data_IF_494371234156
#
_entry.id   IF_494371234156
#
_cell.length_a   1.000
_cell.length_b   1.000
_cell.length_c   1.000
_cell.angle_alpha   90.00
_cell.angle_beta   90.00
_cell.angle_gamma   90.00
#
_symmetry.space_group_name_H-M   'P 1'
#
loop_
_entity.id
_entity.type
_entity.pdbx_description
1 polymer ?
#
# COMPACT_ATOMS: atom_id res chain seq x y z
N UNK A 1 17.88 -0.45 29.45
CA UNK A 1 16.78 0.40 27.98
C UNK A 1 16.22 -0.85 26.80
N UNK A 2 14.93 -0.80 26.85
CA UNK A 2 14.00 -1.43 25.53
C UNK A 2 14.83 -1.13 24.21
N UNK A 3 15.16 -2.42 23.78
CA UNK A 3 15.77 -2.12 22.35
C UNK A 3 14.50 -2.19 21.27
N UNK A 4 14.32 -0.17 21.17
CA UNK A 4 13.26 -0.29 20.28
C UNK A 4 14.10 -0.18 18.80
N UNK A 5 15.12 -0.84 18.34
CA UNK A 5 15.72 -1.11 17.19
C UNK A 5 15.70 -2.46 17.03
N UNK A 6 14.24 -2.86 16.10
CA UNK A 6 14.42 -4.03 15.48
C UNK A 6 13.10 -3.66 14.61
N UNK A 7 12.52 -2.30 14.35
CA UNK A 7 11.12 -2.18 13.91
C UNK A 7 11.57 -1.82 11.82
N UNK A 8 12.69 -1.75 11.76
CA UNK A 8 13.05 -1.30 10.54
C UNK A 8 13.67 -2.50 9.72
N UNK A 9 12.95 -3.47 9.76
CA UNK A 9 12.74 -4.47 8.81
C UNK A 9 11.98 -4.31 7.66
N UNK A 10 11.43 -2.99 7.66
CA UNK A 10 10.55 -2.39 6.38
C UNK A 10 11.02 -2.41 5.44
N UNK A 11 12.72 -2.75 5.32
CA UNK A 11 13.55 -2.06 4.02
C UNK A 11 14.10 -3.24 3.11
N UNK A 12 13.20 -4.48 2.80
CA UNK A 12 12.54 -5.71 1.87
C UNK A 12 10.94 -6.22 2.14
N UNK A 13 10.13 -5.80 2.42
CA UNK A 13 8.66 -5.63 1.82
C UNK A 13 8.97 -5.12 0.28
N UNK A 14 9.14 -6.74 -0.33
CA UNK A 14 9.03 -6.86 -1.88
C UNK A 14 7.85 -5.95 -2.00
N UNK A 15 7.94 -5.51 -3.16
CA UNK A 15 6.60 -4.22 -3.44
C UNK A 15 5.05 -4.07 -3.36
N UNK A 16 5.22 -5.66 -4.07
CA UNK A 16 3.74 -6.84 -3.82
C UNK A 16 3.49 -6.19 -2.44
N UNK A 17 3.78 -6.70 -1.63
CA UNK A 17 3.60 -6.76 -0.41
C UNK A 17 2.65 -5.63 0.22
N UNK A 18 4.11 -4.53 -0.47
CA UNK A 18 3.57 -3.21 -0.01
C UNK A 18 2.37 -2.89 -0.44
N UNK A 19 2.18 -2.71 -2.14
CA UNK A 19 1.09 -2.80 -2.57
C UNK A 19 0.11 -3.47 -2.20
N UNK A 20 -0.20 -4.52 -1.66
CA UNK A 20 -0.98 -5.19 -1.03
C UNK A 20 -1.64 -4.58 0.35
N UNK A 21 -0.54 -3.94 1.30
CA UNK A 21 -0.77 -3.50 2.36
C UNK A 21 -1.13 -2.50 2.31
N UNK A 22 -0.93 -1.49 1.39
CA UNK A 22 -1.97 0.11 0.69
C UNK A 22 -3.08 -0.22 0.29
N UNK A 23 -3.06 -1.12 -0.62
CA UNK A 23 -4.66 -1.36 -1.20
C UNK A 23 -5.90 -2.04 -0.40
N UNK A 24 -5.23 -3.07 0.65
CA UNK A 24 -6.23 -3.07 1.26
C UNK A 24 -6.74 -2.01 2.07
N UNK A 25 -5.57 -1.45 2.88
CA UNK A 25 -5.64 -0.11 3.57
C UNK A 25 -6.49 0.76 3.12
N UNK A 26 -7.00 0.87 1.98
CA UNK A 26 -7.46 1.83 0.85
C UNK A 26 -8.82 1.58 1.17
N UNK A 27 -9.45 -0.15 0.79
CA UNK A 27 -10.50 -0.93 0.33
C UNK A 27 -11.08 -1.07 1.42
N UNK A 28 -10.51 -1.45 2.80
CA UNK A 28 -10.98 -1.40 4.11
C UNK A 28 -11.71 0.10 5.04
N UNK A 29 -10.79 1.27 4.44
CA UNK A 29 -11.07 2.32 4.88
C UNK A 29 -12.21 2.86 4.44
N UNK A 30 -12.46 2.75 2.66
CA UNK A 30 -13.64 3.02 1.71
C UNK A 30 -14.94 2.06 2.21
N UNK A 31 -14.82 0.69 2.94
CA UNK A 31 -16.02 -0.02 3.03
C UNK A 31 -16.39 0.83 4.38
N UNK A 32 -14.87 1.04 5.53
CA UNK A 32 -15.87 1.45 6.49
C UNK A 32 -16.37 2.73 6.94
N UNK A 33 -16.66 3.70 5.30
CA UNK A 33 -17.35 5.10 5.58
C UNK A 33 -18.08 4.06 4.84
N UNK A 34 -18.80 3.31 4.51
CA UNK A 34 -20.22 2.81 3.66
C UNK A 34 -19.92 3.01 2.45
N UNK A 35 -19.15 2.85 1.90
CA UNK A 35 -18.75 2.42 0.28
C UNK A 35 -18.84 1.12 -0.17
N UNK A 36 -19.50 0.76 -0.98
CA UNK A 36 -19.60 -0.81 -1.58
C UNK A 36 -18.69 -0.70 -2.49
N UNK A 37 -17.89 -1.20 -2.62
CA UNK A 37 -17.04 -1.17 -3.82
C UNK A 37 -17.28 -2.87 -4.40
N UNK A 38 -17.10 -3.13 -5.74
CA UNK A 38 -17.08 -3.69 -6.48
C UNK A 38 -15.51 -4.36 -6.94
N UNK A 39 -15.87 -5.25 -7.60
CA UNK A 39 -14.35 -6.30 -7.55
C UNK A 39 -13.72 -5.65 -9.07
N UNK A 40 -14.39 -4.75 -9.69
CA UNK A 40 -13.53 -3.75 -10.86
C UNK A 40 -13.34 -2.27 -9.89
N UNK A 41 -13.86 -1.67 -9.13
CA UNK A 41 -13.19 -0.68 -8.32
C UNK A 41 -12.28 -1.40 -7.67
N UNK A 42 -12.41 -2.41 -6.66
CA UNK A 42 -11.29 -3.04 -5.50
C UNK A 42 -9.93 -3.50 -6.97
N UNK A 43 -9.91 -3.83 -7.89
CA UNK A 43 -8.86 -4.07 -8.82
C UNK A 43 -8.36 -2.72 -9.30
N UNK A 44 -9.08 -1.32 -9.63
CA UNK A 44 -8.83 -0.26 -10.24
C UNK A 44 -7.77 0.58 -9.18
N UNK A 45 -8.35 0.55 -7.64
CA UNK A 45 -7.55 0.65 -6.32
C UNK A 45 -6.49 0.09 -6.44
N UNK A 46 -6.07 -1.11 -6.43
CA UNK A 46 -4.87 -1.65 -6.44
C UNK A 46 -4.02 -1.14 -7.24
N UNK A 47 -4.29 -1.30 -8.61
CA UNK A 47 -3.59 -0.92 -9.92
C UNK A 47 -3.33 0.53 -9.35
N UNK A 48 -3.85 1.81 -8.96
CA UNK A 48 -3.55 2.98 -8.61
C UNK A 48 -2.60 3.19 -7.62
N UNK A 49 -2.67 2.24 -6.41
CA UNK A 49 -1.50 1.84 -5.39
C UNK A 49 -0.63 1.36 -6.39
N UNK A 50 -0.31 0.46 -7.18
CA UNK A 50 0.95 -0.07 -7.93
C UNK A 50 1.36 1.07 -8.27
N UNK A 51 0.76 1.97 -9.26
CA UNK A 51 1.36 2.66 -10.26
C UNK A 51 2.01 3.97 -8.93
N UNK A 52 1.07 5.00 -8.19
CA UNK A 52 1.50 6.05 -7.14
C UNK A 52 3.18 5.30 -6.58
N UNK A 53 2.75 3.60 -5.98
CA UNK A 53 4.21 3.60 -5.38
C UNK A 53 5.66 3.04 -6.38
N UNK A 54 5.10 2.91 -7.77
CA UNK A 54 6.15 3.06 -8.51
C UNK A 54 6.45 4.13 -9.05
N UNK A 55 6.17 4.92 -9.23
CA UNK A 55 6.06 6.63 -10.01
C UNK A 55 7.12 7.53 -8.36
N UNK A 56 6.40 7.08 -7.43
CA UNK A 56 7.00 7.27 -5.88
C UNK A 56 9.03 6.30 -5.91
N UNK A 57 9.00 5.63 -6.20
CA UNK A 57 10.24 5.04 -6.61
C UNK A 57 11.58 5.71 -7.59
N UNK A 58 11.05 6.08 -9.09
CA UNK A 58 11.05 7.03 -10.00
C UNK A 58 11.26 8.28 -9.25
N UNK A 59 11.09 8.84 -8.82
CA UNK A 59 11.32 10.29 -8.43
C UNK A 59 12.11 10.45 -6.85
N UNK A 60 12.59 9.40 -6.46
CA UNK A 60 13.12 8.87 -5.24
C UNK A 60 14.75 8.97 -5.93
N UNK A 61 15.33 8.35 -7.09
CA UNK A 61 15.92 8.09 -8.13
C UNK A 61 16.88 9.41 -8.87
N UNK A 62 16.55 10.13 -8.72
CA UNK A 62 16.67 11.91 -8.84
C UNK A 62 17.36 12.86 -7.86
#
# INVERSE_FOLDING_TARGET
MKSYINMYDQENLSDEKKINRVGNAVVDGLQAKGFKLNEQEVQDIFAEVAKQMNDLHEAQDK
#
